data_IF_070631539846
#
_entry.id   IF_070631539846
#
_cell.length_a   1.000
_cell.length_b   1.000
_cell.length_c   1.000
_cell.angle_alpha   90.00
_cell.angle_beta   90.00
_cell.angle_gamma   90.00
#
_symmetry.space_group_name_H-M   'P 1'
#
loop_
_entity.id
_entity.type
_entity.pdbx_description
1 polymer ?
#
# COMPACT_ATOMS: atom_id res chain seq x y z
N UNK A 1 9.16 30.33 16.74
CA UNK A 1 9.04 29.06 17.19
C UNK A 1 8.95 28.10 15.88
N UNK A 2 9.70 26.65 15.89
CA UNK A 2 10.49 26.64 14.31
C UNK A 2 9.38 25.98 13.80
N UNK A 3 9.18 26.18 12.55
CA UNK A 3 8.00 25.24 11.47
C UNK A 3 7.94 24.09 11.88
N UNK A 4 9.46 23.39 11.87
CA UNK A 4 9.13 22.11 11.32
C UNK A 4 8.28 21.40 12.77
N UNK A 5 9.49 21.81 14.08
CA UNK A 5 9.31 21.33 15.19
C UNK A 5 7.23 21.32 14.87
N UNK A 6 7.08 21.88 14.43
CA UNK A 6 5.04 22.69 14.73
C UNK A 6 4.80 21.55 14.00
N UNK A 7 4.82 21.38 12.68
CA UNK A 7 5.08 20.19 11.60
C UNK A 7 4.66 18.61 12.28
N UNK A 8 5.78 18.43 13.00
CA UNK A 8 6.34 17.48 13.71
C UNK A 8 5.04 16.73 14.57
N UNK A 9 4.51 17.83 15.39
CA UNK A 9 3.82 18.00 16.59
C UNK A 9 2.29 17.11 16.26
N UNK A 10 2.00 18.51 15.15
CA UNK A 10 0.50 18.07 14.10
C UNK A 10 1.02 16.64 13.10
N UNK A 11 1.61 16.06 12.87
CA UNK A 11 1.73 15.30 12.53
C UNK A 11 1.12 13.75 13.63
N UNK A 12 2.35 13.91 14.59
CA UNK A 12 2.18 12.82 15.53
C UNK A 12 0.68 13.03 16.41
N UNK A 13 -0.39 14.40 16.53
CA UNK A 13 -1.82 14.12 16.89
C UNK A 13 -2.45 13.79 15.62
N UNK A 14 -2.12 14.11 14.61
CA UNK A 14 -2.96 13.52 13.51
C UNK A 14 -2.49 11.57 13.66
N UNK A 15 -1.59 11.35 13.80
CA UNK A 15 -1.35 9.72 14.02
C UNK A 15 -1.87 9.30 15.60
N UNK A 16 -2.34 9.90 16.30
CA UNK A 16 -2.80 9.70 17.45
C UNK A 16 -4.29 9.40 17.73
N UNK A 17 -4.72 10.56 16.42
CA UNK A 17 -6.20 10.32 16.09
C UNK A 17 -6.61 9.07 15.33
N UNK A 18 -6.14 9.02 14.62
CA UNK A 18 -5.88 7.63 13.57
C UNK A 18 -6.09 6.84 14.91
N UNK A 19 -5.21 6.61 15.47
CA UNK A 19 -4.98 5.34 16.48
C UNK A 19 -6.93 5.26 17.08
N UNK A 20 -6.94 6.48 17.80
CA UNK A 20 -8.44 6.76 18.26
C UNK A 20 -9.45 6.43 17.65
N UNK A 21 -9.72 6.72 16.21
CA UNK A 21 -10.75 6.47 15.42
C UNK A 21 -10.60 4.98 15.46
N UNK A 22 -9.16 4.09 14.62
CA UNK A 22 -9.45 2.79 14.59
C UNK A 22 -10.05 1.74 15.61
N UNK A 23 -9.29 2.35 16.84
CA UNK A 23 -9.74 2.02 18.00
C UNK A 23 -11.17 2.00 18.37
N UNK A 24 -12.05 2.94 17.88
CA UNK A 24 -13.43 2.91 17.54
C UNK A 24 -14.31 2.08 17.26
N UNK A 25 -13.52 1.34 16.40
CA UNK A 25 -14.36 0.38 15.39
C UNK A 25 -13.56 -1.10 15.50
N UNK A 26 -12.96 -1.05 16.61
CA UNK A 26 -12.57 -2.58 17.19
C UNK A 26 -11.28 -2.57 15.57
N UNK A 27 -10.32 -1.74 15.71
CA UNK A 27 -8.89 -2.44 14.78
C UNK A 27 -7.71 -1.91 15.63
N UNK A 28 -6.68 -2.69 15.51
CA UNK A 28 -6.45 -3.78 15.41
C UNK A 28 -7.77 -5.26 15.90
N UNK A 29 -8.63 -5.77 15.26
CA UNK A 29 -9.17 -6.82 16.08
C UNK A 29 -8.56 -8.08 15.88
N UNK A 30 -8.95 -8.79 16.95
CA UNK A 30 -8.54 -10.70 17.06
C UNK A 30 -9.12 -10.96 15.76
N UNK A 31 -8.15 -12.05 15.45
CA UNK A 31 -8.70 -12.71 13.75
C UNK A 31 -10.39 -13.22 14.68
N UNK A 32 -10.93 -13.22 13.13
CA UNK A 32 -12.29 -14.12 13.30
C UNK A 32 -12.34 -15.29 13.26
N UNK A 33 -11.00 -15.99 12.88
CA UNK A 33 -10.85 -17.54 12.57
C UNK A 33 -9.30 -17.68 12.88
N UNK A 34 -8.82 -18.78 13.52
CA UNK A 34 -7.47 -18.81 13.92
C UNK A 34 -6.92 -19.01 13.01
N UNK A 35 -5.22 -18.26 13.44
CA UNK A 35 -4.57 -19.15 11.71
C UNK A 35 -4.45 -20.68 11.77
N UNK A 36 -4.82 -21.59 10.81
CA UNK A 36 -4.87 -22.39 10.49
C UNK A 36 -3.40 -22.76 9.83
N UNK A 37 -2.20 -23.52 10.53
CA UNK A 37 -1.35 -24.24 10.01
C UNK A 37 -0.72 -23.63 8.33
N UNK A 38 0.46 -22.97 8.94
CA UNK A 38 1.74 -21.85 7.33
C UNK A 38 0.82 -21.99 6.33
N UNK A 39 -0.24 -21.68 6.52
CA UNK A 39 -1.40 -21.33 5.20
C UNK A 39 -1.87 -20.19 5.72
N UNK A 40 -1.50 -19.01 4.91
CA UNK A 40 -2.09 -17.69 4.73
C UNK A 40 -3.70 -17.59 4.29
N UNK A 41 -4.24 -16.48 5.03
CA UNK A 41 -5.65 -16.73 4.33
C UNK A 41 -5.51 -15.85 2.76
N UNK A 42 -4.42 -14.48 3.16
CA UNK A 42 -4.95 -13.79 1.58
C UNK A 42 -3.65 -13.75 1.64
N UNK A 43 -2.77 -13.83 0.38
CA UNK A 43 -1.30 -13.10 -0.09
C UNK A 43 -1.44 -11.92 -0.81
N UNK A 44 -1.01 -10.81 -0.87
CA UNK A 44 -1.27 -9.82 -1.50
C UNK A 44 -0.22 -9.68 -2.41
N UNK A 45 0.00 -9.51 -3.43
CA UNK A 45 1.29 -9.34 -4.87
C UNK A 45 1.26 -7.79 -4.79
N UNK A 46 2.16 -7.49 -5.08
CA UNK A 46 2.11 -5.87 -5.13
C UNK A 46 1.87 -4.94 -3.78
N UNK A 47 2.76 -3.56 -3.05
CA UNK A 47 2.50 -3.26 -2.28
C UNK A 47 2.04 -1.52 -2.29
N UNK A 48 1.80 -1.49 -3.52
CA UNK A 48 1.22 -0.27 -4.24
C UNK A 48 0.11 0.51 -3.78
N UNK A 49 -0.62 1.35 -4.15
CA UNK A 49 -1.51 1.96 -3.53
C UNK A 49 -2.93 0.65 -3.41
N UNK A 50 -3.09 -0.32 -4.30
CA UNK A 50 -4.44 -1.00 -4.13
C UNK A 50 -3.57 -2.09 -3.66
N UNK A 51 -2.87 -2.83 -3.32
CA UNK A 51 -2.52 -3.43 -2.35
C UNK A 51 -2.23 -3.47 -0.54
N UNK A 52 -1.93 -1.90 -0.69
CA UNK A 52 -2.23 -1.36 0.93
C UNK A 52 -3.74 -1.02 1.55
N UNK A 53 -4.59 -0.24 0.20
CA UNK A 53 -5.86 -0.70 0.42
C UNK A 53 -6.80 -1.85 0.48
N UNK A 54 -6.26 -2.94 0.34
CA UNK A 54 -6.67 -4.85 -0.07
C UNK A 54 -6.32 -4.99 1.30
N UNK A 55 -5.22 -4.29 1.63
CA UNK A 55 -4.45 -5.16 2.95
C UNK A 55 -5.05 -4.71 4.62
N UNK A 56 -5.58 -3.11 4.33
CA UNK A 56 -6.11 -2.43 5.21
C UNK A 56 -7.39 -2.92 5.38
N UNK A 57 -8.82 -2.84 4.31
CA UNK A 57 -9.87 -3.32 4.21
C UNK A 57 -9.92 -4.70 4.63
N UNK A 58 -8.81 -5.76 4.45
CA UNK A 58 -9.18 -7.38 4.75
C UNK A 58 -8.99 -7.47 6.59
N UNK A 59 -7.83 -6.35 7.07
CA UNK A 59 -7.50 -6.64 8.58
C UNK A 59 -8.52 -6.16 9.10
N UNK A 60 -9.57 -4.48 8.38
CA UNK A 60 -10.93 -4.56 8.90
C UNK A 60 -11.59 -5.52 8.90
N UNK A 61 -12.08 -6.33 8.42
CA UNK A 61 -12.45 -7.30 7.81
C UNK A 61 -12.42 -8.88 9.01
N UNK A 62 -11.15 -8.05 9.98
CA UNK A 62 -11.45 -9.40 10.77
C UNK A 62 -10.42 -10.39 9.94
N UNK A 63 -9.61 -10.33 8.57
CA UNK A 63 -9.15 -11.11 8.62
C UNK A 63 -7.68 -11.07 8.50
N UNK A 64 -6.44 -11.68 9.70
CA UNK A 64 -5.52 -11.15 10.15
C UNK A 64 -4.56 -12.05 9.27
N UNK A 65 -4.45 -13.24 9.28
CA UNK A 65 -3.46 -14.09 8.33
C UNK A 65 -3.36 -14.08 7.11
N UNK A 66 -2.83 -12.52 7.10
CA UNK A 66 -2.14 -11.95 5.52
C UNK A 66 -1.09 -11.63 5.26
N UNK A 67 -0.28 -11.55 4.26
CA UNK A 67 0.81 -11.14 3.91
C UNK A 67 0.68 -10.10 2.37
N UNK A 68 1.70 -8.89 2.65
CA UNK A 68 1.98 -8.36 1.59
C UNK A 68 2.97 -8.42 0.86
N UNK A 69 3.85 -8.48 -0.20
CA UNK A 69 4.88 -8.81 -0.68
C UNK A 69 5.24 -8.17 -1.89
N UNK A 70 6.06 -7.60 -2.21
CA UNK A 70 6.40 -6.42 -3.31
C UNK A 70 8.21 -7.12 -3.54
N UNK A 71 8.00 -6.41 -4.47
CA UNK A 71 9.72 -6.79 -5.35
C UNK A 71 10.72 -5.07 -4.97
N UNK A 72 9.73 -4.66 -4.97
CA UNK A 72 10.66 -2.88 -4.94
C UNK A 72 10.75 -2.64 -3.05
N UNK A 73 12.38 -2.81 -3.79
CA UNK A 73 12.23 -2.11 -1.91
C UNK A 73 11.29 -1.00 -0.86
N UNK A 74 11.83 -0.89 0.28
CA UNK A 74 10.86 -0.18 1.25
C UNK A 74 10.77 1.29 0.39
N UNK A 75 9.41 1.63 -0.04
CA UNK A 75 9.65 3.47 -0.20
C UNK A 75 9.51 3.52 -1.86
N UNK A 76 9.51 2.38 -2.77
CA UNK A 76 9.19 2.41 -4.16
C UNK A 76 8.48 1.84 -4.66
N UNK A 77 7.57 1.26 -3.91
CA UNK A 77 6.39 0.56 -4.32
C UNK A 77 5.42 1.33 -5.11
N UNK A 78 4.95 0.61 -6.21
CA UNK A 78 4.33 1.16 -7.09
C UNK A 78 5.13 2.24 -8.15
N UNK A 79 3.97 2.97 -9.21
CA UNK A 79 4.84 3.63 -9.97
C UNK A 79 5.47 5.01 -9.03
N UNK A 80 5.20 5.56 -8.16
CA UNK A 80 5.41 6.87 -7.95
C UNK A 80 6.66 7.15 -8.00
N UNK A 81 7.76 7.10 -7.14
CA UNK A 81 8.89 6.83 -7.60
C UNK A 81 10.04 6.21 -8.34
N UNK A 82 9.27 5.21 -9.48
CA UNK A 82 9.68 4.68 -10.43
C UNK A 82 9.64 5.07 -11.62
N UNK A 83 8.26 4.75 -12.64
CA UNK A 83 8.51 5.05 -13.75
C UNK A 83 7.41 6.11 -14.04
N UNK A 84 6.65 6.55 -12.79
CA UNK A 84 5.64 7.46 -13.41
C UNK A 84 6.09 8.82 -13.77
N UNK A 85 5.80 9.68 -14.99
CA UNK A 85 6.56 10.47 -15.78
C UNK A 85 5.99 12.31 -15.33
N UNK A 86 4.55 11.62 -14.87
CA UNK A 86 3.58 12.79 -14.41
C UNK A 86 4.50 13.89 -13.26
N UNK A 87 4.23 15.22 -13.34
CA UNK A 87 4.60 15.51 -11.68
C UNK A 87 3.41 15.55 -11.20
N UNK A 88 2.19 15.12 -11.39
CA UNK A 88 1.11 15.98 -10.25
C UNK A 88 -0.03 14.18 -10.70
N UNK A 89 -0.70 13.84 -9.69
CA UNK A 89 -1.61 13.09 -9.97
C UNK A 89 -2.81 13.76 -11.07
N UNK A 90 -3.38 12.66 -11.90
CA UNK A 90 -4.25 13.28 -12.77
C UNK A 90 -5.84 13.32 -11.94
N UNK A 91 -6.14 12.48 -11.05
CA UNK A 91 -7.22 13.26 -10.35
C UNK A 91 -7.39 13.90 -9.48
N UNK A 92 -8.91 14.64 -9.47
CA UNK A 92 -9.02 15.60 -8.08
C UNK A 92 -8.52 15.64 -7.06
N UNK A 93 -7.95 16.51 -6.26
CA UNK A 93 -7.16 16.27 -4.84
C UNK A 93 -8.51 15.64 -4.14
N UNK A 94 -9.82 16.47 -3.84
CA UNK A 94 -10.75 15.47 -3.50
C UNK A 94 -11.32 14.24 -3.79
N UNK A 95 -10.27 13.81 -4.26
CA UNK A 95 -11.04 12.20 -4.86
C UNK A 95 -10.49 11.21 -3.40
N UNK A 96 -11.47 10.54 -3.10
CA UNK A 96 -11.54 9.30 -2.28
C UNK A 96 -9.69 8.56 -2.32
N UNK A 97 -9.12 8.15 -1.54
CA UNK A 97 -7.75 7.66 -1.20
C UNK A 97 -7.76 6.46 -0.79
N UNK A 98 -6.79 5.72 -0.60
CA UNK A 98 -6.80 3.84 0.47
C UNK A 98 -7.77 4.30 1.74
N UNK A 99 -8.13 5.13 1.96
CA UNK A 99 -8.70 5.72 3.56
C UNK A 99 -9.74 4.95 4.17
N UNK A 100 -10.44 4.66 3.24
CA UNK A 100 -11.56 3.57 3.23
C UNK A 100 -12.89 4.31 4.24
N UNK A 101 -12.85 5.46 4.48
CA UNK A 101 -13.70 6.39 5.19
C UNK A 101 -13.41 6.37 6.19
N UNK A 102 -12.22 6.53 7.13
CA UNK A 102 -11.75 6.69 8.10
C UNK A 102 -11.25 8.57 8.15
N UNK A 103 -11.59 9.10 9.31
CA UNK A 103 -11.98 10.66 8.67
C UNK A 103 -10.45 11.38 8.74
N UNK A 104 -9.04 10.35 9.53
CA UNK A 104 -8.08 11.19 9.71
C UNK A 104 -7.39 10.19 9.00
N UNK A 105 -7.28 9.61 7.67
CA UNK A 105 -6.72 8.94 6.88
C UNK A 105 -6.91 9.20 5.52
N UNK A 106 -7.61 10.62 5.16
CA UNK A 106 -7.59 10.83 3.98
C UNK A 106 -6.22 11.79 3.43
N UNK A 107 -5.57 11.62 2.32
CA UNK A 107 -4.16 12.62 1.95
C UNK A 107 -4.98 13.68 2.68
N UNK A 108 -5.85 14.69 2.61
CA UNK A 108 -5.93 15.90 3.20
C UNK A 108 -5.09 15.85 4.52
N UNK A 109 -6.08 15.25 5.50
CA UNK A 109 -5.70 15.14 6.83
C UNK A 109 -4.46 15.09 6.75
N UNK A 110 -3.53 14.47 6.19
CA UNK A 110 -1.92 14.14 5.76
C UNK A 110 -1.38 15.37 5.63
N UNK A 111 -1.93 15.49 4.87
CA UNK A 111 -1.35 17.02 4.52
C UNK A 111 -1.76 18.18 4.58
N UNK A 112 -2.82 18.54 5.22
CA UNK A 112 -2.81 19.22 6.14
C UNK A 112 -1.99 20.02 7.56
N UNK A 113 -1.73 18.03 8.23
CA UNK A 113 -1.22 18.06 9.38
C UNK A 113 0.65 18.33 9.01
N UNK A 114 0.70 18.34 7.86
CA UNK A 114 2.60 18.76 7.28
C UNK A 114 2.50 20.03 7.34
N UNK A 115 1.69 20.58 6.20
CA UNK A 115 1.41 21.69 5.43
C UNK A 115 1.01 23.05 5.71
N UNK A 116 -0.30 22.85 6.42
CA UNK A 116 -1.56 23.41 6.66
C UNK A 116 -2.82 23.31 6.13
N UNK A 117 -4.16 23.91 6.77
CA UNK A 117 -4.64 24.16 5.85
C UNK A 117 -4.77 25.32 4.66
N UNK A 118 -3.94 26.12 4.64
CA UNK A 118 -3.98 27.48 3.61
C UNK A 118 -3.23 26.61 2.37
N UNK A 119 -2.00 25.54 2.45
CA UNK A 119 -1.63 25.24 1.89
C UNK A 119 -2.50 24.57 0.78
N UNK A 120 -3.17 23.43 1.65
CA UNK A 120 -4.30 22.39 1.06
C UNK A 120 -5.07 23.27 0.05
N UNK A 121 -5.63 24.39 0.57
CA UNK A 121 -6.57 25.36 -0.28
C UNK A 121 -5.31 25.70 -1.63
N UNK A 122 -4.48 26.36 -1.72
CA UNK A 122 -3.60 26.94 -2.66
C UNK A 122 -3.37 25.67 -3.77
N UNK A 123 -3.70 24.15 -3.29
CA UNK A 123 -2.60 23.37 -3.87
C UNK A 123 -3.78 22.74 -4.93
N UNK A 124 -3.87 22.75 -5.91
CA UNK A 124 -4.51 22.47 -7.27
C UNK A 124 -4.34 20.69 -7.59
N UNK A 125 -3.31 20.09 -7.80
CA UNK A 125 -3.41 18.77 -8.00
C UNK A 125 -2.40 18.42 -6.94
N UNK A 126 -2.35 16.90 -6.51
CA UNK A 126 -1.55 16.58 -6.06
C UNK A 126 0.01 15.84 -6.35
N UNK A 127 1.17 16.90 -5.99
CA UNK A 127 2.49 16.29 -6.38
C UNK A 127 2.35 14.53 -5.84
N UNK A 128 3.03 14.11 -7.21
CA UNK A 128 3.44 12.47 -7.05
C UNK A 128 3.96 12.10 -6.01
N UNK A 129 5.12 12.63 -5.57
CA UNK A 129 6.30 12.79 -4.73
C UNK A 129 5.97 12.74 -3.49
N UNK A 130 4.77 13.55 -2.97
CA UNK A 130 3.89 13.78 -2.33
C UNK A 130 2.45 12.73 -2.11
N UNK A 131 2.47 12.73 -2.63
CA UNK A 131 1.44 11.09 -2.80
C UNK A 131 2.33 9.76 -2.26
N UNK A 132 3.34 9.53 -2.96
CA UNK A 132 4.18 8.59 -2.58
C UNK A 132 4.84 8.67 -1.09
N UNK A 133 4.96 9.94 -0.49
CA UNK A 133 5.09 10.23 0.98
C UNK A 133 4.10 9.51 2.11
N UNK A 134 2.32 10.15 1.49
CA UNK A 134 1.56 10.00 2.09
C UNK A 134 1.40 8.32 2.06
N UNK A 135 1.65 7.41 0.89
CA UNK A 135 1.43 6.43 0.92
C UNK A 135 2.51 5.31 2.02
N UNK A 136 3.28 5.87 1.89
CA UNK A 136 4.60 5.22 3.07
C UNK A 136 4.13 5.81 4.28
N UNK A 137 3.53 7.02 4.73
CA UNK A 137 2.74 7.37 6.19
C UNK A 137 1.72 6.04 6.47
N UNK A 138 1.00 5.80 5.29
CA UNK A 138 -0.33 5.45 5.33
C UNK A 138 0.03 4.60 5.76
N UNK A 139 1.00 3.53 5.04
CA UNK A 139 1.42 2.09 5.57
C UNK A 139 1.95 1.82 6.99
N UNK A 140 2.28 2.78 7.11
CA UNK A 140 3.28 2.68 8.98
C UNK A 140 1.99 3.17 9.79
N UNK A 141 1.58 4.28 9.42
CA UNK A 141 0.39 4.44 10.73
C UNK A 141 -0.57 3.28 10.94
N UNK A 142 -0.53 2.27 9.78
CA UNK A 142 -1.65 1.76 9.97
C UNK A 142 -0.80 -0.15 10.36
N UNK A 143 0.71 0.20 10.28
CA UNK A 143 1.46 -1.18 10.45
C UNK A 143 0.87 -1.79 9.85
N UNK A 144 0.88 -1.86 7.95
CA UNK A 144 0.46 -3.01 7.50
C UNK A 144 1.50 -3.95 6.87
N UNK A 145 1.17 -5.54 6.93
CA UNK A 145 2.30 -6.47 7.25
C UNK A 145 2.56 -6.18 5.77
N UNK A 146 4.11 -5.64 5.50
CA UNK A 146 4.63 -5.58 3.60
C UNK A 146 5.85 -6.12 4.01
N UNK A 147 5.98 -7.23 3.64
CA UNK A 147 7.44 -7.49 3.18
C UNK A 147 8.13 -7.14 1.40
N UNK A 148 8.98 -6.29 1.77
CA UNK A 148 9.85 -5.52 0.29
C UNK A 148 10.70 -6.56 -0.46
N UNK A 149 11.15 -6.12 -1.53
CA UNK A 149 12.18 -6.98 -1.43
C UNK A 149 12.10 -8.48 -2.24
N UNK A 150 11.10 -8.98 -2.06
CA UNK A 150 10.48 -10.31 -2.30
C UNK A 150 9.27 -10.44 -3.69
N UNK A 151 9.55 -10.90 -4.48
CA UNK A 151 9.28 -11.56 -5.99
C UNK A 151 8.31 -12.64 -5.89
N UNK A 152 6.97 -12.72 -6.49
CA UNK A 152 6.24 -13.95 -6.76
C UNK A 152 6.39 -14.40 -8.32
N UNK A 153 7.36 -15.30 -8.23
CA UNK A 153 7.95 -15.86 -9.30
C UNK A 153 7.05 -16.98 -10.26
N UNK A 154 6.19 -17.54 -9.12
CA UNK A 154 5.16 -18.66 -9.76
C UNK A 154 4.02 -19.06 -8.50
N UNK A 155 3.02 -18.97 -9.40
CA UNK A 155 1.92 -19.11 -8.73
C UNK A 155 1.19 -20.74 -9.57
N UNK A 156 0.99 -22.08 -8.54
CA UNK A 156 0.28 -23.01 -8.87
C UNK A 156 -0.91 -23.38 -7.96
N UNK A 157 -1.56 -24.29 -8.59
CA UNK A 157 -2.61 -24.70 -7.87
C UNK A 157 -2.17 -25.69 -6.90
N UNK A 158 -2.48 -25.70 -5.24
CA UNK A 158 -2.19 -26.66 -4.33
C UNK A 158 -3.36 -27.67 -3.76
N UNK A 159 -3.84 -27.69 -4.26
CA UNK A 159 -5.78 -28.54 -4.09
C UNK A 159 -6.55 -27.94 -2.78
N UNK A 160 -7.66 -27.02 -3.29
CA UNK A 160 -7.69 -26.05 -2.60
C UNK A 160 -7.49 -24.21 -2.22
N UNK A 161 -5.75 -24.67 -2.35
CA UNK A 161 -4.72 -23.04 -1.72
C UNK A 161 -4.12 -23.02 -3.26
N UNK A 162 -3.44 -21.97 -3.30
CA UNK A 162 -2.27 -21.16 -3.99
C UNK A 162 -0.95 -21.55 -3.29
N UNK A 163 -0.26 -22.36 -3.72
CA UNK A 163 1.23 -22.31 -3.36
C UNK A 163 1.91 -21.22 -4.84
N UNK A 164 2.74 -20.49 -3.89
CA UNK A 164 3.55 -19.31 -4.32
C UNK A 164 4.95 -19.29 -4.30
N UNK A 165 5.55 -19.23 -5.26
CA UNK A 165 6.92 -19.24 -4.81
C UNK A 165 7.53 -17.53 -4.42
N UNK A 166 8.21 -17.76 -3.67
CA UNK A 166 9.03 -16.29 -3.08
C UNK A 166 10.06 -16.08 -3.61
N UNK A 167 10.58 -15.54 -4.10
CA UNK A 167 12.12 -14.90 -4.40
C UNK A 167 12.27 -13.62 -3.41
N UNK A 168 13.44 -13.64 -2.58
CA UNK A 168 14.06 -12.57 -1.92
C UNK A 168 15.18 -12.04 -3.21
N UNK A 169 15.91 -10.80 -2.31
CA UNK A 169 16.79 -10.17 -3.15
C UNK A 169 17.99 -10.95 -3.12
N UNK A 170 18.07 -12.02 -2.30
CA UNK A 170 19.52 -12.24 -2.23
C UNK A 170 19.37 -13.43 -2.41
N UNK A 171 18.67 -13.99 -4.00
CA UNK A 171 18.14 -15.48 -4.47
C UNK A 171 17.68 -16.37 -4.01
N UNK A 172 17.35 -16.35 -2.66
CA UNK A 172 16.59 -17.34 -1.56
C UNK A 172 15.12 -17.55 -2.05
N UNK A 173 14.78 -18.59 -2.56
CA UNK A 173 13.33 -19.00 -2.78
C UNK A 173 12.34 -19.80 -1.50
N UNK A 174 11.86 -19.60 -1.75
CA UNK A 174 10.47 -20.44 -0.26
C UNK A 174 9.17 -20.24 -0.90
N UNK A 175 8.72 -21.67 -0.91
CA UNK A 175 6.81 -21.95 -1.17
C UNK A 175 6.30 -21.37 0.11
N UNK A 176 5.41 -20.62 0.02
CA UNK A 176 3.92 -20.08 0.46
C UNK A 176 2.75 -20.99 0.38
N UNK A 177 1.63 -20.69 1.05
CA UNK A 177 0.45 -21.18 0.82
C UNK A 177 -0.40 -20.45 1.63
N UNK A 178 -1.32 -19.96 0.14
CA UNK A 178 -2.49 -19.10 0.60
C UNK A 178 -3.59 -19.30 0.19
N UNK A 179 -4.85 -19.72 0.43
CA UNK A 179 -6.25 -19.74 0.47
C UNK A 179 -6.64 -18.86 -0.82
N UNK A 180 -5.89 -17.92 -0.85
CA UNK A 180 -6.75 -16.71 -1.80
C UNK A 180 -4.70 -16.22 -2.42
N UNK A 181 -4.96 -15.49 -3.68
CA UNK A 181 -3.80 -14.33 -4.10
C UNK A 181 -5.19 -13.00 -4.56
N UNK A 182 -4.23 -12.09 -3.89
CA UNK A 182 -4.51 -10.69 -4.28
C UNK A 182 -3.57 -9.96 -5.59
N UNK A 183 -3.34 -10.01 -6.92
CA UNK A 183 -2.95 -9.36 -7.83
C UNK A 183 -2.92 -8.22 -8.37
N UNK A 184 -2.17 -7.25 -6.99
CA UNK A 184 -2.37 -5.82 -6.99
C UNK A 184 -0.78 -5.23 -7.56
N UNK A 185 -0.33 -5.84 -8.51
CA UNK A 185 0.84 -5.36 -9.54
C UNK A 185 0.91 -4.76 -10.23
N UNK A 186 -0.54 -4.33 -10.54
CA UNK A 186 -0.39 -2.46 -11.31
C UNK A 186 -0.31 -2.97 -12.77
N UNK A 187 0.12 -1.95 -13.42
CA UNK A 187 0.41 -2.10 -14.78
C UNK A 187 1.48 -2.80 -15.34
N UNK A 188 3.20 -3.05 -14.49
CA UNK A 188 3.71 -3.41 -14.72
C UNK A 188 3.55 -5.43 -14.63
N UNK A 189 2.28 -5.70 -14.22
CA UNK A 189 2.48 -6.84 -13.69
C UNK A 189 1.33 -7.62 -14.91
N UNK A 190 0.83 -6.86 -16.10
CA UNK A 190 0.26 -6.64 -17.23
C UNK A 190 0.65 -7.82 -18.40
N UNK A 191 2.43 -8.35 -18.19
CA UNK A 191 2.73 -8.94 -18.91
C UNK A 191 4.18 -8.40 -19.24
N UNK A 192 4.60 -8.88 -20.41
CA UNK A 192 5.84 -8.53 -20.99
C UNK A 192 5.04 -6.77 -21.72
N UNK A 193 6.14 -5.73 -21.64
CA UNK A 193 5.94 -4.97 -22.65
C UNK A 193 6.18 -5.24 -24.19
N UNK A 194 5.22 -4.89 -24.93
CA UNK A 194 5.13 -5.18 -26.28
C UNK A 194 4.89 -3.89 -27.26
N UNK A 195 6.49 -3.68 -27.42
CA UNK A 195 6.57 -2.33 -28.64
C UNK A 195 5.90 -3.09 -29.85
N UNK A 196 4.75 -2.09 -30.16
CA UNK A 196 3.97 -2.73 -31.56
C UNK A 196 5.13 -2.76 -32.90
N UNK A 197 4.91 -3.12 -33.12
CA UNK A 197 6.21 -3.78 -34.49
C UNK A 197 6.36 -1.98 -35.65
N UNK A 198 5.62 -1.34 -35.67
CA UNK A 198 6.20 0.08 -36.67
C UNK A 198 7.00 0.78 -35.52
N UNK A 199 7.14 0.46 -34.43
CA UNK A 199 7.54 1.73 -33.62
C UNK A 199 8.83 1.18 -32.99
N UNK A 200 8.88 -0.62 -33.51
CA UNK A 200 9.90 -1.36 -32.75
C UNK A 200 11.44 -1.32 -34.35
N UNK A 201 10.80 -0.68 -35.31
CA UNK A 201 11.41 -0.42 -36.77
C UNK A 201 11.98 1.01 -36.76
N UNK A 202 11.99 1.38 -35.89
CA UNK A 202 13.21 3.15 -35.83
C UNK A 202 13.71 2.54 -34.68
#
# INVERSE_FOLDING_TARGET
MDATRTATDALAALEARVRFELDCVDHPSAAWRPAVDAVLDVLIVGAGQSGLAVAFQLLRDKVTNIRVVDRAPAGREGPWRSFARMPTLRSPKAMNGPDLGVPSLPYRAWHEARFGAADWQCLDMIPKDLWADYLDWFRRVLALPVANGVEVTRLADAGGCVAATLRATDGAERVVHARRVVLATGLDGLGRWTMPAPVAAL
#
